data_IF_814534748012
#
_entry.id   IF_814534748012
#
_cell.length_a   1.000
_cell.length_b   1.000
_cell.length_c   1.000
_cell.angle_alpha   90.00
_cell.angle_beta   90.00
_cell.angle_gamma   90.00
#
_symmetry.space_group_name_H-M   'P 1'
#
loop_
_entity.id
_entity.type
_entity.pdbx_description
1 polymer ?
#
# COMPACT_ATOMS: atom_id res chain seq x y z
N UNK A 1 -20.59 -28.17 -8.29
CA UNK A 1 -21.76 -27.84 -8.06
C UNK A 1 -22.44 -27.09 -6.64
N UNK A 2 -21.46 -27.73 -5.26
CA UNK A 2 -22.10 -27.10 -4.13
C UNK A 2 -21.23 -25.90 -3.97
N UNK A 3 -19.97 -25.35 -5.01
CA UNK A 3 -19.93 -24.12 -4.08
C UNK A 3 -20.58 -22.80 -4.82
N UNK A 4 -20.90 -23.29 -6.36
CA UNK A 4 -21.65 -21.88 -6.87
C UNK A 4 -23.02 -22.05 -6.12
N UNK A 5 -23.77 -22.71 -5.45
CA UNK A 5 -25.22 -22.52 -4.84
C UNK A 5 -24.82 -22.29 -3.56
N UNK A 6 -23.18 -22.37 -2.81
CA UNK A 6 -23.16 -21.75 -1.55
C UNK A 6 -22.92 -20.01 -1.80
N UNK A 7 -22.05 -19.56 -2.70
CA UNK A 7 -21.75 -18.23 -3.29
C UNK A 7 -23.18 -17.87 -3.34
N UNK A 8 -23.80 -18.26 -4.52
CA UNK A 8 -25.63 -17.67 -4.54
C UNK A 8 -26.10 -17.77 -3.49
N UNK A 9 -26.11 -17.75 -2.33
CA UNK A 9 -26.69 -18.30 -0.83
C UNK A 9 -26.34 -17.21 -0.15
N UNK A 10 -24.94 -16.93 -0.49
CA UNK A 10 -24.58 -16.05 0.57
C UNK A 10 -24.12 -14.66 -0.25
N UNK A 11 -24.47 -14.27 -1.75
CA UNK A 11 -24.75 -13.38 -2.53
C UNK A 11 -26.08 -12.85 -1.92
N UNK A 12 -26.93 -13.89 -1.71
CA UNK A 12 -28.89 -13.52 -1.30
C UNK A 12 -28.63 -12.48 0.69
N UNK A 13 -27.99 -13.70 0.91
CA UNK A 13 -27.60 -12.77 2.64
C UNK A 13 -27.02 -11.37 2.31
N UNK A 14 -26.06 -11.60 1.83
CA UNK A 14 -25.29 -9.90 1.56
C UNK A 14 -26.19 -8.93 1.42
N UNK A 15 -26.81 -9.01 0.07
CA UNK A 15 -28.30 -8.68 -0.51
C UNK A 15 -29.21 -8.01 0.64
N UNK A 16 -29.63 -8.75 1.51
CA UNK A 16 -30.72 -9.06 2.29
C UNK A 16 -30.19 -7.92 3.42
N UNK A 17 -28.86 -7.86 4.18
CA UNK A 17 -28.17 -7.48 5.07
C UNK A 17 -27.72 -6.19 4.63
N UNK A 18 -27.61 -5.85 3.21
CA UNK A 18 -27.81 -4.47 2.72
C UNK A 18 -29.28 -3.65 2.91
N UNK A 19 -30.29 -4.16 2.19
CA UNK A 19 -31.50 -3.33 2.55
C UNK A 19 -31.87 -3.54 3.64
N UNK A 20 -31.57 -4.34 4.60
CA UNK A 20 -31.97 -4.31 5.91
C UNK A 20 -30.99 -3.43 6.84
N UNK A 21 -29.79 -2.45 6.26
CA UNK A 21 -29.20 -1.55 6.81
C UNK A 21 -29.79 -0.10 6.17
N UNK A 22 -30.32 0.04 4.87
CA UNK A 22 -31.06 1.26 4.75
C UNK A 22 -31.85 1.86 5.27
N UNK A 23 -33.05 1.25 5.52
CA UNK A 23 -33.75 1.77 6.49
C UNK A 23 -33.27 2.52 7.79
N UNK A 24 -32.15 1.79 8.42
CA UNK A 24 -31.68 2.43 9.72
C UNK A 24 -31.02 3.85 9.77
N UNK A 25 -30.40 3.54 8.04
CA UNK A 25 -29.84 4.99 8.14
C UNK A 25 -30.71 6.34 7.84
N UNK A 26 -32.02 6.04 7.43
CA UNK A 26 -32.94 6.47 7.45
C UNK A 26 -33.14 7.04 8.23
N UNK A 27 -33.50 6.06 9.15
CA UNK A 27 -33.98 6.89 10.38
C UNK A 27 -32.71 7.52 11.18
N UNK A 28 -31.68 7.14 10.82
CA UNK A 28 -30.02 8.32 11.91
C UNK A 28 -30.30 9.17 11.30
N UNK A 29 -30.60 9.57 9.67
CA UNK A 29 -30.74 10.77 9.05
C UNK A 29 -31.86 11.80 9.60
N UNK A 30 -33.04 11.30 9.90
CA UNK A 30 -33.81 11.77 10.34
C UNK A 30 -34.44 11.75 11.60
N UNK A 31 -33.40 11.51 12.81
CA UNK A 31 -33.26 11.45 14.15
C UNK A 31 -33.22 13.12 14.66
N UNK A 32 -34.20 13.35 15.25
CA UNK A 32 -34.32 14.69 15.91
C UNK A 32 -34.36 14.11 17.59
N UNK A 33 -33.43 15.29 18.36
CA UNK A 33 -33.19 15.20 19.49
C UNK A 33 -34.95 15.81 20.52
N UNK A 34 -35.10 14.77 21.18
CA UNK A 34 -36.23 14.86 21.74
C UNK A 34 -35.50 15.22 23.25
N UNK A 35 -36.34 16.61 23.63
CA UNK A 35 -36.18 16.85 25.48
C UNK A 35 -35.74 16.10 26.40
N UNK A 36 -34.34 16.18 26.55
CA UNK A 36 -34.38 15.03 27.93
C UNK A 36 -34.01 13.99 27.17
N UNK A 37 -34.32 13.04 26.00
CA UNK A 37 -33.26 12.13 25.43
C UNK A 37 -31.62 12.19 25.07
N UNK A 38 -30.79 11.63 26.10
CA UNK A 38 -29.24 11.53 25.75
C UNK A 38 -28.70 11.85 24.42
N UNK A 39 -27.95 11.99 23.93
CA UNK A 39 -27.28 11.80 22.75
C UNK A 39 -26.68 9.85 22.19
N UNK A 40 -27.25 9.42 22.93
CA UNK A 40 -26.68 8.06 23.22
C UNK A 40 -27.70 7.04 22.09
N UNK A 41 -29.21 7.48 22.07
CA UNK A 41 -29.32 6.75 20.85
C UNK A 41 -28.89 6.60 19.61
N UNK A 42 -28.93 7.84 19.12
CA UNK A 42 -27.85 8.27 18.51
C UNK A 42 -26.92 7.87 17.92
N UNK A 43 -26.24 7.94 18.88
CA UNK A 43 -24.76 7.17 18.75
C UNK A 43 -24.93 5.73 19.04
N UNK A 44 -25.93 5.18 19.14
CA UNK A 44 -26.24 3.69 19.40
C UNK A 44 -26.54 3.56 18.04
N UNK A 45 -27.55 3.95 17.23
CA UNK A 45 -27.94 3.65 16.08
C UNK A 45 -26.66 3.74 15.46
N UNK A 46 -26.24 4.64 15.29
CA UNK A 46 -25.11 5.04 14.37
C UNK A 46 -23.58 3.66 14.37
N UNK A 47 -23.79 3.44 15.55
CA UNK A 47 -22.67 2.27 16.09
C UNK A 47 -23.12 1.57 15.72
N UNK A 48 -24.43 0.77 15.41
CA UNK A 48 -25.27 -0.95 14.85
C UNK A 48 -25.51 -0.43 13.42
N UNK A 49 -25.37 0.62 13.06
CA UNK A 49 -25.14 0.52 11.47
C UNK A 49 -24.05 0.49 11.29
N UNK A 50 -22.72 1.03 11.74
CA UNK A 50 -21.46 1.04 11.32
C UNK A 50 -21.27 -0.46 11.36
N UNK A 51 -21.72 -0.88 12.67
CA UNK A 51 -21.08 -2.40 12.70
C UNK A 51 -21.80 -3.33 11.60
N UNK A 52 -22.89 -2.98 11.41
CA UNK A 52 -23.62 -4.08 9.99
C UNK A 52 -22.88 -3.94 8.86
N UNK A 53 -22.51 -2.38 8.82
CA UNK A 53 -21.79 -2.36 7.19
C UNK A 53 -20.65 -2.89 7.35
N UNK A 54 -20.01 -2.49 8.31
CA UNK A 54 -18.69 -3.54 8.24
C UNK A 54 -18.91 -5.13 8.01
N UNK A 55 -19.53 -6.04 8.35
CA UNK A 55 -20.26 -6.98 8.15
C UNK A 55 -20.58 -7.19 6.50
N UNK A 56 -21.03 -6.39 6.37
CA UNK A 56 -21.73 -6.54 4.94
C UNK A 56 -20.17 -6.63 4.15
N UNK A 57 -19.29 -5.34 4.87
CA UNK A 57 -18.13 -5.22 3.81
C UNK A 57 -17.34 -6.55 3.57
N UNK A 58 -16.73 -7.11 5.04
CA UNK A 58 -16.40 -7.82 5.48
C UNK A 58 -16.89 -9.48 4.62
N UNK A 59 -18.12 -9.18 4.03
CA UNK A 59 -18.83 -10.62 3.33
C UNK A 59 -18.60 -10.32 2.02
N UNK A 60 -18.66 -9.14 1.64
CA UNK A 60 -18.85 -9.16 -0.06
C UNK A 60 -16.94 -9.18 -0.14
N UNK A 61 -15.69 -9.12 0.90
CA UNK A 61 -14.74 -8.94 0.84
C UNK A 61 -14.21 -10.83 0.50
N UNK A 62 -14.85 -11.23 1.00
CA UNK A 62 -14.71 -12.78 0.73
C UNK A 62 -15.52 -13.60 -0.49
N UNK A 63 -16.49 -13.09 -1.14
CA UNK A 63 -17.31 -12.74 -2.28
C UNK A 63 -16.67 -12.44 -3.16
N UNK A 64 -15.95 -11.64 -3.26
CA UNK A 64 -15.21 -10.96 -4.18
C UNK A 64 -13.54 -12.09 -4.55
N UNK A 65 -13.23 -12.81 -3.31
CA UNK A 65 -12.22 -13.73 -3.30
C UNK A 65 -12.77 -14.87 -3.94
N UNK A 66 -13.64 -15.39 -3.62
CA UNK A 66 -14.55 -16.87 -4.13
C UNK A 66 -14.49 -16.51 -5.74
N UNK A 67 -15.46 -14.84 -6.03
CA UNK A 67 -15.32 -14.65 -7.46
C UNK A 67 -14.37 -14.52 -8.06
N UNK A 68 -13.14 -14.34 -7.84
CA UNK A 68 -11.89 -13.87 -8.50
C UNK A 68 -11.39 -15.48 -8.93
N UNK A 69 -11.34 -16.24 -7.54
CA UNK A 69 -11.32 -18.08 -8.00
C UNK A 69 -11.96 -18.33 -9.14
N UNK A 70 -12.95 -18.46 -9.23
CA UNK A 70 -14.09 -18.70 -10.29
C UNK A 70 -13.76 -18.31 -11.95
N UNK A 71 -13.21 -16.70 -12.01
CA UNK A 71 -12.52 -15.80 -12.95
C UNK A 71 -10.97 -17.15 -13.52
N UNK A 72 -10.33 -16.88 -12.70
CA UNK A 72 -8.98 -17.35 -13.10
C UNK A 72 -9.23 -18.90 -13.67
N UNK A 73 -9.96 -19.89 -12.77
CA UNK A 73 -10.64 -21.20 -13.16
C UNK A 73 -11.08 -21.16 -14.62
N UNK A 74 -12.39 -20.62 -15.06
CA UNK A 74 -12.51 -19.77 -16.12
C UNK A 74 -11.36 -19.66 -17.65
N UNK A 75 -10.76 -18.25 -16.73
CA UNK A 75 -9.52 -18.29 -17.74
C UNK A 75 -8.40 -19.33 -18.27
N UNK A 76 -8.48 -20.64 -17.39
CA UNK A 76 -7.66 -21.13 -17.83
C UNK A 76 -8.22 -22.29 -18.59
N UNK A 77 -9.56 -22.41 -18.00
CA UNK A 77 -10.29 -23.27 -18.94
C UNK A 77 -10.81 -23.15 -20.52
N UNK A 78 -10.55 -22.18 -20.50
CA UNK A 78 -10.67 -21.38 -21.82
C UNK A 78 -9.60 -21.70 -22.88
N UNK A 79 -8.53 -21.62 -22.29
CA UNK A 79 -7.33 -21.96 -23.13
C UNK A 79 -7.13 -23.44 -23.34
N UNK A 80 -7.58 -24.47 -22.99
CA UNK A 80 -7.39 -26.08 -23.20
C UNK A 80 -8.27 -26.78 -24.01
N UNK A 81 -9.68 -25.74 -23.98
CA UNK A 81 -10.25 -26.80 -25.26
C UNK A 81 -11.50 -26.27 -25.68
N UNK A 82 -11.57 -26.29 -26.95
CA UNK A 82 -12.80 -25.85 -27.91
C UNK A 82 -13.81 -26.81 -28.45
N UNK A 83 -14.22 -28.12 -27.05
CA UNK A 83 -14.92 -28.67 -27.49
C UNK A 83 -16.74 -28.42 -27.39
N UNK A 84 -17.69 -28.73 -27.95
CA UNK A 84 -19.05 -28.32 -28.04
C UNK A 84 -19.77 -28.87 -26.81
N UNK A 85 -19.09 -28.84 -25.68
CA UNK A 85 -20.26 -29.18 -24.04
C UNK A 85 -21.18 -27.86 -24.01
N UNK A 86 -21.90 -28.33 -24.59
CA UNK A 86 -23.37 -26.93 -24.27
C UNK A 86 -23.55 -27.17 -22.63
N UNK A 87 -23.46 -27.87 -21.94
CA UNK A 87 -23.40 -27.97 -20.52
C UNK A 87 -22.31 -27.13 -19.66
N UNK A 88 -21.28 -26.67 -20.27
CA UNK A 88 -20.08 -26.10 -20.20
C UNK A 88 -20.36 -24.21 -20.14
N UNK A 89 -20.71 -24.15 -21.36
CA UNK A 89 -21.50 -22.79 -22.17
C UNK A 89 -22.71 -22.32 -20.53
N UNK A 90 -23.14 -23.38 -20.13
CA UNK A 90 -24.21 -22.88 -19.40
C UNK A 90 -23.76 -22.49 -18.13
N UNK A 91 -22.96 -23.19 -17.50
CA UNK A 91 -21.98 -22.82 -16.61
C UNK A 91 -21.46 -21.56 -16.25
N UNK A 92 -20.89 -21.40 -17.49
CA UNK A 92 -19.95 -20.17 -17.61
C UNK A 92 -20.76 -19.04 -17.86
N UNK A 93 -21.97 -19.31 -18.41
CA UNK A 93 -22.97 -17.63 -18.51
C UNK A 93 -23.82 -17.81 -16.95
N UNK A 94 -23.55 -19.00 -16.03
CA UNK A 94 -23.92 -18.98 -14.48
C UNK A 94 -23.07 -17.68 -13.91
N UNK A 95 -21.86 -18.17 -14.18
CA UNK A 95 -20.47 -17.73 -13.50
C UNK A 95 -20.64 -16.32 -13.71
N UNK A 96 -20.67 -16.01 -15.21
CA UNK A 96 -20.72 -15.06 -15.19
C UNK A 96 -21.47 -13.55 -14.96
N UNK A 97 -22.73 -14.24 -15.00
CA UNK A 97 -24.24 -13.63 -13.97
C UNK A 97 -23.66 -13.15 -12.46
N UNK A 98 -23.11 -14.34 -12.45
CA UNK A 98 -22.76 -14.49 -10.67
C UNK A 98 -21.64 -13.37 -9.99
N UNK A 99 -20.72 -12.87 -11.11
CA UNK A 99 -19.76 -11.97 -11.30
C UNK A 99 -20.41 -10.68 -11.10
N UNK A 100 -21.35 -10.42 -12.18
CA UNK A 100 -21.64 -9.24 -12.68
C UNK A 100 -23.32 -9.18 -11.26
N UNK A 101 -23.55 -9.15 -10.37
CA UNK A 101 -24.58 -9.27 -8.99
C UNK A 101 -23.27 -9.07 -8.22
N UNK A 102 -22.57 -9.00 -7.57
CA UNK A 102 -21.21 -9.20 -7.09
C UNK A 102 -20.76 -7.88 -6.86
N UNK A 103 -20.62 -7.19 -8.48
CA UNK A 103 -20.04 -6.41 -8.47
C UNK A 103 -21.16 -5.28 -8.34
N UNK A 104 -22.24 -5.16 -8.78
CA UNK A 104 -23.52 -4.75 -8.30
C UNK A 104 -23.72 -4.14 -6.96
N UNK A 105 -23.77 -5.43 -6.23
CA UNK A 105 -23.73 -5.02 -4.90
C UNK A 105 -21.95 -4.64 -4.05
N UNK A 106 -21.48 -4.64 -4.60
CA UNK A 106 -20.16 -4.09 -3.98
C UNK A 106 -19.97 -2.21 -4.49
N UNK A 107 -20.94 -2.14 -5.24
CA UNK A 107 -20.86 -0.52 -6.34
C UNK A 107 -22.12 0.06 -5.14
N UNK A 108 -23.18 -0.84 -4.89
CA UNK A 108 -24.31 -0.48 -3.90
C UNK A 108 -23.88 -0.42 -2.22
N UNK A 109 -23.00 -1.29 -2.03
CA UNK A 109 -22.44 -1.05 -0.68
C UNK A 109 -21.45 0.64 -0.25
N UNK A 110 -21.00 0.97 -1.80
CA UNK A 110 -20.02 2.02 -1.64
C UNK A 110 -21.17 3.01 -1.80
N UNK A 111 -22.00 2.68 -2.38
CA UNK A 111 -23.39 4.08 -2.15
C UNK A 111 -23.62 4.34 -0.61
N UNK A 112 -24.59 2.94 -0.28
CA UNK A 112 -24.98 3.21 1.22
C UNK A 112 -24.33 3.54 2.17
N UNK A 113 -22.71 3.35 2.17
CA UNK A 113 -21.51 3.65 2.80
C UNK A 113 -21.43 5.35 2.72
N UNK A 114 -21.60 5.65 1.95
CA UNK A 114 -21.97 7.52 0.99
C UNK A 114 -22.84 8.23 2.25
N UNK A 115 -23.96 7.75 1.81
CA UNK A 115 -24.86 8.05 2.31
C UNK A 115 -25.44 7.92 4.16
N UNK A 116 -24.55 6.81 4.54
CA UNK A 116 -24.17 6.69 6.47
C UNK A 116 -23.80 8.23 6.39
N UNK A 117 -22.55 8.21 6.08
CA UNK A 117 -21.71 9.56 6.24
C UNK A 117 -22.67 11.07 5.59
N UNK A 118 -23.16 10.97 4.85
CA UNK A 118 -24.34 12.03 5.08
C UNK A 118 -25.09 12.17 5.67
N UNK A 119 -26.28 11.17 5.89
CA UNK A 119 -26.68 10.69 7.38
C UNK A 119 -26.44 11.36 8.86
N UNK A 120 -25.11 10.99 9.16
CA UNK A 120 -24.38 11.07 9.97
C UNK A 120 -23.90 12.54 10.10
N UNK A 121 -23.66 13.62 9.04
CA UNK A 121 -23.26 15.04 9.49
C UNK A 121 -24.77 15.33 9.28
N UNK A 122 -26.44 15.17 9.10
CA UNK A 122 -27.22 15.94 9.00
C UNK A 122 -28.14 15.52 10.01
N UNK A 123 -27.52 14.53 10.84
CA UNK A 123 -28.34 13.91 12.03
C UNK A 123 -27.26 15.01 13.14
N UNK A 124 -25.94 14.64 13.05
CA UNK A 124 -25.07 15.65 13.88
C UNK A 124 -25.82 17.15 13.77
N UNK A 125 -25.75 17.87 12.30
CA UNK A 125 -26.68 18.99 12.40
C UNK A 125 -28.12 19.54 12.90
N UNK A 126 -28.38 18.45 13.36
CA UNK A 126 -29.92 18.64 13.66
C UNK A 126 -29.65 18.37 14.69
N UNK A 127 -28.79 17.82 15.69
CA UNK A 127 -28.59 17.22 17.13
C UNK A 127 -28.03 19.43 17.64
N UNK A 128 -27.02 19.42 16.95
CA UNK A 128 -26.68 20.75 17.86
C UNK A 128 -27.81 21.91 17.24
N UNK A 129 -28.39 21.95 16.80
CA UNK A 129 -29.99 22.82 16.06
C UNK A 129 -30.65 22.93 17.19
N UNK A 130 -31.13 21.37 17.77
CA UNK A 130 -31.88 20.89 18.98
C UNK A 130 -30.97 21.57 20.44
N UNK A 131 -30.06 21.42 20.10
CA UNK A 131 -29.29 21.68 21.52
C UNK A 131 -29.22 23.23 21.84
N UNK A 132 -28.77 23.85 20.54
CA UNK A 132 -28.81 25.53 20.47
C UNK A 132 -30.15 25.96 20.99
N UNK A 133 -31.45 25.58 20.60
CA UNK A 133 -32.90 26.02 21.01
C UNK A 133 -32.95 25.43 22.28
N UNK A 134 -32.24 24.52 23.08
CA UNK A 134 -32.73 24.20 23.99
C UNK A 134 -31.81 25.05 25.45
N UNK A 135 -30.85 25.55 24.58
CA UNK A 135 -30.27 26.33 25.55
C UNK A 135 -30.35 27.85 25.48
N UNK A 136 -31.11 28.44 24.20
CA UNK A 136 -31.84 29.48 24.06
C UNK A 136 -33.65 29.20 25.03
N UNK A 137 -33.81 28.44 25.38
CA UNK A 137 -35.04 27.88 26.46
C UNK A 137 -34.45 28.26 27.81
N UNK A 138 -33.45 27.52 27.92
CA UNK A 138 -32.83 27.93 29.18
C UNK A 138 -32.37 29.33 29.54
N UNK A 139 -31.89 30.10 28.87
CA UNK A 139 -31.69 31.70 28.81
C UNK A 139 -32.71 32.27 28.99
N UNK A 140 -33.66 31.96 28.03
CA UNK A 140 -34.56 33.09 28.75
C UNK A 140 -35.92 32.56 29.53
N UNK A 141 -35.34 32.03 30.88
CA UNK A 141 -36.04 32.19 32.06
C UNK A 141 -35.23 33.27 32.57
N UNK A 142 -36.06 34.32 33.12
CA UNK A 142 -35.38 35.65 33.05
C UNK A 142 -35.64 36.36 34.73
N UNK A 143 -35.07 36.62 35.57
CA UNK A 143 -34.88 37.76 36.19
C UNK A 143 -36.42 38.10 36.86
N UNK A 144 -37.38 37.67 36.66
CA UNK A 144 -38.29 37.87 37.57
C UNK A 144 -37.81 37.89 39.52
N UNK A 145 -37.13 37.07 39.78
CA UNK A 145 -36.74 37.14 40.93
C UNK A 145 -35.71 37.94 41.98
N UNK A 146 -35.41 38.71 41.27
CA UNK A 146 -34.37 40.36 41.97
C UNK A 146 -34.93 40.88 42.09
N UNK A 147 -35.90 41.70 41.65
CA UNK A 147 -36.41 42.51 42.45
C UNK A 147 -37.05 43.22 43.73
N UNK A 148 -37.38 41.78 44.80
CA UNK A 148 -38.11 41.74 45.76
C UNK A 148 -37.24 41.37 46.87
N UNK A 149 -35.84 42.08 46.98
CA UNK A 149 -34.96 41.76 47.76
C UNK A 149 -34.66 42.99 48.23
N UNK A 150 -34.73 44.36 48.50
CA UNK A 150 -34.38 45.25 48.96
C UNK A 150 -35.64 46.05 49.85
N UNK A 151 -35.81 45.49 51.30
CA UNK A 151 -36.53 45.66 51.80
C UNK A 151 -36.28 46.03 53.66
N UNK A 152 -35.64 47.36 53.89
CA UNK A 152 -35.68 47.70 55.64
C UNK A 152 -34.82 46.59 56.08
N UNK A 153 -33.67 47.25 56.57
CA UNK A 153 -33.76 47.54 58.00
C UNK A 153 -33.07 48.46 58.81
N UNK A 154 -33.29 49.01 59.71
CA UNK A 154 -32.54 50.53 60.76
C UNK A 154 -32.05 49.51 62.07
N UNK A 155 -30.92 48.66 62.32
CA UNK A 155 -30.58 48.37 62.98
C UNK A 155 -29.93 49.21 64.16
N UNK A 156 -30.23 49.09 65.40
CA UNK A 156 -30.02 49.41 66.79
C UNK A 156 -28.13 48.56 67.31
N UNK A 157 -27.65 49.71 67.90
CA UNK A 157 -25.67 49.16 67.85
C UNK A 157 -25.58 47.86 68.33
N UNK A 158 -26.83 47.58 69.14
CA UNK A 158 -26.70 46.26 69.97
C UNK A 158 -26.98 45.13 69.30
N UNK A 159 -28.22 45.17 68.26
CA UNK A 159 -28.57 44.35 66.85
C UNK A 159 -27.01 44.18 65.86
N UNK A 160 -26.80 45.52 65.80
CA UNK A 160 -25.69 45.05 64.64
C UNK A 160 -24.18 44.21 65.69
N UNK A 161 -23.74 44.47 66.43
CA UNK A 161 -23.06 43.67 67.57
C UNK A 161 -23.51 42.21 67.51
N UNK A 162 -24.85 41.68 67.85
CA UNK A 162 -25.00 40.29 67.77
C UNK A 162 -25.35 39.96 66.55
N UNK A 163 -25.61 40.65 65.59
CA UNK A 163 -25.79 40.46 63.93
C UNK A 163 -24.36 39.77 63.59
N UNK A 164 -23.08 40.65 63.86
CA UNK A 164 -22.30 41.11 63.37
C UNK A 164 -21.55 39.11 64.27
N UNK A 165 -21.88 39.28 65.15
CA UNK A 165 -21.21 37.77 66.40
C UNK A 165 -22.03 36.95 65.54
N UNK A 166 -23.39 36.83 64.95
CA UNK A 166 -23.95 35.81 64.11
C UNK A 166 -23.42 35.31 62.27
N UNK A 167 -23.10 36.70 61.80
CA UNK A 167 -22.18 36.61 61.05
C UNK A 167 -20.89 35.78 60.66
N UNK A 168 -20.04 36.38 61.71
CA UNK A 168 -19.09 35.85 62.09
C UNK A 168 -19.25 33.87 61.97
N UNK A 169 -20.11 33.79 63.10
CA UNK A 169 -20.22 32.71 63.46
C UNK A 169 -20.93 31.84 61.95
N UNK A 170 -22.04 32.46 61.16
CA UNK A 170 -22.22 31.83 60.03
C UNK A 170 -21.05 31.60 58.72
N UNK A 171 -19.95 32.89 58.69
CA UNK A 171 -19.06 33.06 58.03
C UNK A 171 -18.13 31.67 58.69
N UNK A 172 -17.93 31.62 59.69
CA UNK A 172 -16.85 30.79 60.16
C UNK A 172 -17.75 28.76 59.80
N UNK A 173 -18.78 28.56 60.38
CA UNK A 173 -19.96 27.61 59.25
C UNK A 173 -19.74 27.48 57.77
N UNK A 174 -19.50 28.69 57.42
CA UNK A 174 -19.54 28.55 55.97
C UNK A 174 -18.11 28.24 55.11
N UNK A 175 -17.15 28.51 56.27
CA UNK A 175 -15.68 28.19 55.57
C UNK A 175 -15.56 26.69 55.76
N UNK A 176 -15.91 26.24 57.17
CA UNK A 176 -15.92 25.29 57.61
C UNK A 176 -16.56 23.87 56.61
N UNK A 177 -18.18 24.63 55.93
CA UNK A 177 -18.57 23.66 55.09
C UNK A 177 -18.04 24.01 53.52
N UNK A 178 -17.35 24.90 53.37
CA UNK A 178 -16.31 25.00 52.08
C UNK A 178 -14.68 24.11 52.45
N UNK A 179 -14.10 24.25 53.52
CA UNK A 179 -12.93 23.29 53.72
C UNK A 179 -13.38 21.84 53.46
N UNK A 180 -14.95 21.54 54.27
CA UNK A 180 -15.46 20.53 53.98
C UNK A 180 -15.44 19.36 52.34
N UNK A 181 -15.87 20.72 51.84
CA UNK A 181 -16.25 20.24 50.08
C UNK A 181 -15.06 20.75 49.31
N UNK A 182 -14.12 21.60 49.87
CA UNK A 182 -12.66 21.38 48.98
C UNK A 182 -12.16 20.28 49.17
N UNK A 183 -12.08 19.80 50.75
CA UNK A 183 -11.35 18.38 51.03
C UNK A 183 -12.18 16.99 50.30
N UNK A 184 -13.56 17.07 49.82
CA UNK A 184 -13.95 16.02 49.22
C UNK A 184 -13.88 16.24 47.54
N UNK A 185 -13.28 17.70 47.39
CA UNK A 185 -13.00 17.59 45.84
C UNK A 185 -11.69 17.39 45.48
N UNK A 186 -10.67 17.64 46.68
CA UNK A 186 -9.11 16.96 46.94
C UNK A 186 -8.77 15.80 46.71
N UNK A 187 -10.21 14.84 47.35
CA UNK A 187 -9.62 13.52 47.46
C UNK A 187 -10.59 12.72 46.33
N UNK A 188 -11.49 13.67 45.15
CA UNK A 188 -12.16 13.11 43.88
C UNK A 188 -10.57 13.55 43.02
N UNK A 189 -9.95 14.80 43.29
CA UNK A 189 -8.73 15.50 42.61
C UNK A 189 -7.54 13.67 42.51
N UNK A 190 -7.26 13.21 43.58
CA UNK A 190 -6.74 12.02 43.92
C UNK A 190 -7.06 11.06 43.25
N UNK A 191 -8.37 10.72 43.37
CA UNK A 191 -8.68 9.60 42.72
C UNK A 191 -8.54 10.07 41.05
N UNK A 192 -9.00 10.84 40.64
CA UNK A 192 -8.59 10.88 39.58
C UNK A 192 -7.01 10.70 38.53
N UNK A 193 -6.07 11.51 39.69
CA UNK A 193 -4.92 11.54 39.43
C UNK A 193 -4.05 9.94 39.35
N UNK A 194 -4.53 9.13 40.72
CA UNK A 194 -4.29 7.85 40.72
C UNK A 194 -5.05 6.92 39.60
N UNK A 195 -6.19 7.04 39.02
CA UNK A 195 -6.65 6.58 37.93
C UNK A 195 -5.89 6.67 36.28
N UNK A 196 -5.47 8.54 36.47
CA UNK A 196 -4.61 8.67 35.49
C UNK A 196 -3.32 7.72 35.47
N UNK A 197 -2.69 7.65 36.38
CA UNK A 197 -1.01 6.89 36.75
C UNK A 197 -1.57 5.54 36.68
N UNK A 198 -2.59 4.77 36.93
CA UNK A 198 -2.74 3.50 36.59
C UNK A 198 -3.20 3.53 34.86
N UNK A 199 -3.48 4.54 34.51
CA UNK A 199 -4.20 4.45 32.67
C UNK A 199 -2.43 4.23 32.30
N UNK A 200 -1.64 5.51 32.74
CA UNK A 200 -0.26 5.65 31.94
C UNK A 200 0.26 4.33 32.73
N UNK A 201 0.40 3.54 33.72
CA UNK A 201 1.32 2.21 33.38
C UNK A 201 0.41 1.24 33.01
N UNK A 202 -0.88 1.09 32.76
CA UNK A 202 -1.43 0.17 31.57
C UNK A 202 -0.67 0.41 30.32
N UNK A 203 -0.84 1.83 29.50
CA UNK A 203 0.11 1.94 28.19
C UNK A 203 1.46 1.78 28.82
N UNK A 204 1.86 2.06 29.42
CA UNK A 204 3.26 1.04 29.65
C UNK A 204 3.32 -0.07 29.11
N UNK A 205 3.01 -0.87 29.66
CA UNK A 205 2.52 -2.23 29.18
C UNK A 205 2.76 -2.75 28.02
N UNK A 206 1.44 -1.82 27.51
CA UNK A 206 0.63 -2.21 26.70
C UNK A 206 2.22 -1.93 25.14
N UNK A 207 2.75 -0.70 25.66
CA UNK A 207 3.55 -0.51 24.53
C UNK A 207 5.04 -1.78 25.06
N UNK A 208 5.26 -1.99 26.27
CA UNK A 208 6.38 -3.48 26.18
C UNK A 208 5.41 -4.45 25.46
N UNK A 209 4.47 -4.65 25.62
CA UNK A 209 3.93 -5.74 25.08
C UNK A 209 4.14 -5.69 23.53
N UNK A 210 4.08 -4.37 22.41
CA UNK A 210 3.70 -4.03 20.92
C UNK A 210 5.48 -4.32 21.02
N UNK A 211 6.18 -4.15 21.76
CA UNK A 211 7.90 -4.24 21.38
C UNK A 211 8.04 -5.67 21.21
N UNK A 212 7.35 -6.17 22.39
CA UNK A 212 7.81 -8.19 22.38
C UNK A 212 7.10 -8.38 20.95
N UNK A 213 6.20 -7.74 20.47
CA UNK A 213 5.46 -8.39 19.35
C UNK A 213 6.05 -8.27 18.48
N UNK A 214 6.83 -6.69 18.19
CA UNK A 214 7.45 -6.38 17.18
C UNK A 214 8.67 -7.43 17.20
N UNK A 215 9.45 -7.27 17.78
CA UNK A 215 10.55 -8.62 18.18
C UNK A 215 10.29 -9.85 17.41
N UNK A 216 9.32 -9.95 18.01
CA UNK A 216 8.84 -11.84 17.40
C UNK A 216 8.34 -11.42 15.90
N UNK A 217 8.20 -10.48 15.40
CA UNK A 217 7.95 -10.07 13.96
C UNK A 217 9.11 -9.72 13.06
N UNK A 218 9.86 -9.36 13.77
CA UNK A 218 11.18 -9.12 13.32
C UNK A 218 12.01 -10.10 13.00
N UNK A 219 11.76 -10.81 14.10
CA UNK A 219 13.12 -12.08 14.06
C UNK A 219 11.89 -13.39 13.31
N UNK A 220 10.84 -13.16 13.04
CA UNK A 220 10.12 -14.06 11.90
C UNK A 220 10.20 -13.52 10.47
N UNK A 221 10.13 -12.03 9.97
CA UNK A 221 10.83 -11.76 8.88
C UNK A 221 11.84 -12.03 8.90
N UNK A 222 13.12 -11.49 9.42
CA UNK A 222 14.68 -11.69 9.13
C UNK A 222 14.67 -13.38 9.25
N UNK A 223 13.87 -14.31 9.64
CA UNK A 223 13.73 -15.64 9.47
C UNK A 223 13.37 -16.20 8.42
N UNK A 224 12.25 -15.00 7.76
CA UNK A 224 11.52 -15.89 6.45
C UNK A 224 12.39 -15.19 5.21
N UNK A 225 13.04 -13.68 5.10
CA UNK A 225 14.17 -13.34 4.28
C UNK A 225 15.32 -13.86 4.47
N UNK A 226 15.83 -14.37 5.20
CA UNK A 226 17.09 -14.87 5.80
C UNK A 226 16.58 -16.51 4.51
N UNK A 227 15.72 -17.10 5.02
CA UNK A 227 15.47 -18.46 4.15
C UNK A 227 14.88 -17.86 2.65
N UNK A 228 14.69 -17.36 2.65
CA UNK A 228 13.86 -16.76 0.99
C UNK A 228 15.57 -16.00 0.33
N UNK A 229 16.03 -15.53 0.72
CA UNK A 229 17.16 -15.28 0.15
C UNK A 229 18.16 -16.33 0.21
N UNK A 230 18.92 -17.30 0.84
CA UNK A 230 19.43 -18.49 0.23
C UNK A 230 18.52 -19.37 -1.01
N UNK A 231 16.93 -19.46 -0.85
CA UNK A 231 16.66 -20.50 -1.97
C UNK A 231 16.98 -19.23 -3.42
N UNK A 232 16.69 -18.23 -3.64
CA UNK A 232 16.99 -17.34 -4.55
C UNK A 232 18.23 -17.36 -5.39
N UNK A 233 19.58 -17.83 -4.29
CA UNK A 233 21.06 -17.78 -4.67
C UNK A 233 21.32 -19.26 -4.98
N UNK A 234 20.26 -20.60 -4.82
CA UNK A 234 20.47 -21.60 -5.14
C UNK A 234 19.56 -21.69 -7.14
N UNK A 235 18.45 -20.91 -7.32
CA UNK A 235 17.83 -20.75 -8.07
C UNK A 235 18.57 -19.98 -8.93
N UNK A 236 19.73 -18.67 -9.20
CA UNK A 236 20.07 -18.22 -9.50
C UNK A 236 21.35 -18.86 -10.01
N UNK A 237 22.18 -19.73 -8.78
CA UNK A 237 23.37 -20.42 -9.32
C UNK A 237 23.20 -21.66 -10.86
N UNK A 238 21.61 -22.41 -9.85
CA UNK A 238 20.97 -23.18 -11.27
C UNK A 238 20.81 -22.98 -12.38
N UNK A 239 19.87 -21.47 -12.36
CA UNK A 239 20.25 -20.95 -13.86
C UNK A 239 21.20 -20.51 -14.62
N UNK A 240 21.99 -20.16 -13.91
CA UNK A 240 23.32 -19.99 -14.84
C UNK A 240 23.81 -21.33 -15.32
N UNK A 241 23.99 -22.27 -14.65
CA UNK A 241 24.26 -23.38 -15.22
C UNK A 241 23.67 -23.84 -15.76
N UNK A 242 22.75 -23.58 -16.19
CA UNK A 242 21.22 -24.44 -16.95
C UNK A 242 21.59 -23.39 -18.53
N UNK A 243 22.02 -22.40 -18.76
CA UNK A 243 21.99 -21.28 -19.23
C UNK A 243 23.58 -21.55 -20.08
N UNK A 244 24.86 -21.92 -19.41
CA UNK A 244 25.91 -22.21 -19.29
C UNK A 244 26.06 -23.21 -20.60
N UNK A 245 25.32 -25.04 -20.04
CA UNK A 245 24.95 -26.09 -20.58
C UNK A 245 24.47 -25.55 -21.61
N UNK A 246 23.16 -24.72 -22.26
CA UNK A 246 22.66 -24.30 -23.34
C UNK A 246 23.59 -23.47 -24.21
N UNK A 247 24.30 -22.57 -23.51
CA UNK A 247 25.36 -22.04 -24.57
C UNK A 247 26.16 -22.72 -24.98
N UNK A 248 26.52 -23.65 -24.29
CA UNK A 248 27.84 -25.04 -24.63
C UNK A 248 27.43 -25.79 -26.07
N UNK A 249 26.25 -26.27 -25.37
CA UNK A 249 25.68 -26.64 -26.67
C UNK A 249 25.02 -26.16 -27.90
N UNK A 250 24.50 -25.45 -27.58
CA UNK A 250 24.33 -24.41 -29.23
C UNK A 250 25.62 -23.76 -29.39
N UNK A 251 27.07 -23.69 -28.48
CA UNK A 251 27.93 -22.99 -29.66
C UNK A 251 28.50 -24.93 -30.38
N UNK A 252 28.37 -26.15 -29.25
CA UNK A 252 28.79 -27.52 -30.15
C UNK A 252 27.60 -27.98 -31.10
N UNK A 253 26.66 -27.56 -31.40
CA UNK A 253 25.94 -27.98 -32.11
C UNK A 253 25.50 -27.27 -32.81
N UNK A 254 25.22 -25.58 -33.03
CA UNK A 254 24.76 -25.03 -33.88
C UNK A 254 25.71 -24.54 -34.52
N UNK A 255 26.57 -23.92 -33.48
CA UNK A 255 28.06 -22.98 -34.35
C UNK A 255 29.00 -24.06 -35.15
N UNK A 256 29.60 -25.33 -34.54
CA UNK A 256 30.60 -25.84 -34.46
C UNK A 256 30.38 -26.81 -36.20
N UNK A 257 28.74 -27.22 -36.61
CA UNK A 257 28.25 -27.87 -37.92
C UNK A 257 28.51 -26.83 -38.86
N UNK A 258 27.46 -26.28 -39.03
CA UNK A 258 27.39 -24.42 -39.95
C UNK A 258 28.45 -24.02 -39.69
N UNK A 259 29.59 -23.33 -39.34
CA UNK A 259 30.80 -22.63 -39.45
C UNK A 259 31.43 -23.67 -39.87
N UNK A 260 32.06 -24.62 -39.81
CA UNK A 260 32.64 -25.64 -40.85
C UNK A 260 31.84 -25.48 -42.25
N UNK A 261 30.85 -25.59 -42.98
CA UNK A 261 30.41 -25.23 -44.00
C UNK A 261 30.78 -23.73 -44.40
N UNK A 262 30.73 -22.90 -43.40
CA UNK A 262 30.72 -21.28 -43.57
C UNK A 262 32.08 -20.90 -43.84
N UNK A 263 33.09 -21.54 -42.96
CA UNK A 263 34.60 -22.05 -43.21
C UNK A 263 34.98 -22.28 -44.51
N UNK A 264 34.22 -23.77 -45.19
CA UNK A 264 34.46 -24.64 -46.58
C UNK A 264 33.60 -23.53 -47.88
N UNK A 265 32.65 -22.68 -47.63
CA UNK A 265 32.21 -22.40 -48.20
C UNK A 265 33.05 -21.28 -49.40
N UNK A 266 33.81 -20.40 -48.57
CA UNK A 266 34.49 -19.26 -49.30
C UNK A 266 35.81 -19.47 -49.30
N UNK A 267 36.22 -20.42 -49.02
CA UNK A 267 37.76 -21.41 -49.53
C UNK A 267 37.49 -21.62 -50.54
N UNK A 268 36.38 -22.64 -50.97
CA UNK A 268 36.14 -23.34 -51.83
C UNK A 268 35.64 -22.10 -53.12
N UNK A 269 34.96 -20.95 -53.02
CA UNK A 269 34.48 -20.13 -53.82
C UNK A 269 36.14 -19.34 -54.12
N UNK A 270 36.64 -19.51 -53.31
CA UNK A 270 38.37 -18.37 -53.48
C UNK A 270 38.88 -19.69 -54.33
N UNK A 271 39.19 -20.27 -53.86
CA UNK A 271 39.83 -21.44 -54.80
C UNK A 271 38.95 -21.26 -56.40
N UNK A 272 37.62 -21.18 -56.32
CA UNK A 272 37.03 -21.35 -57.54
C UNK A 272 37.37 -20.36 -58.57
N UNK A 273 37.51 -18.96 -57.72
CA UNK A 273 38.01 -17.85 -58.15
C UNK A 273 39.00 -17.37 -58.85
N UNK A 274 39.99 -17.83 -57.68
CA UNK A 274 41.47 -18.16 -57.86
C UNK A 274 41.62 -19.29 -59.33
N UNK A 275 40.63 -20.33 -59.45
CA UNK A 275 41.35 -21.43 -60.68
C UNK A 275 39.96 -20.18 -61.71
N UNK A 276 39.23 -19.84 -61.25
CA UNK A 276 38.63 -19.08 -62.91
C UNK A 276 39.93 -17.47 -62.89
N UNK A 277 40.37 -17.09 -62.01
CA UNK A 277 41.34 -15.75 -62.70
C UNK A 277 42.66 -16.63 -63.16
N UNK A 278 43.00 -17.50 -63.12
CA UNK A 278 43.88 -18.52 -63.14
C UNK A 278 43.81 -18.94 -64.70
N UNK A 279 42.91 -19.70 -64.34
CA UNK A 279 42.32 -19.99 -65.82
C UNK A 279 41.61 -19.49 -66.97
N UNK A 280 41.06 -18.23 -66.14
CA UNK A 280 40.88 -17.02 -67.37
C UNK A 280 42.50 -16.49 -68.13
N UNK A 281 43.67 -16.61 -67.79
CA UNK A 281 44.79 -16.30 -68.41
C UNK A 281 44.92 -17.10 -69.64
N UNK A 282 44.30 -17.69 -70.34
CA UNK A 282 44.49 -18.35 -71.14
C UNK A 282 43.39 -18.94 -72.17
N UNK A 283 41.94 -17.92 -72.09
CA UNK A 283 40.96 -18.28 -72.91
C UNK A 283 41.27 -16.73 -73.72
N UNK A 284 41.75 -16.26 -74.64
CA UNK A 284 40.81 -15.23 -76.00
C UNK A 284 39.84 -15.73 -76.31
N UNK A 285 39.02 -14.52 -76.39
CA UNK A 285 37.66 -14.74 -77.58
C UNK A 285 36.65 -15.77 -77.27
N UNK A 286 35.56 -15.32 -76.95
CA UNK A 286 34.25 -14.59 -77.25
C UNK A 286 32.84 -14.62 -76.93
N UNK A 287 31.85 -13.71 -76.79
CA UNK A 287 30.84 -13.32 -76.52
C UNK A 287 29.62 -14.22 -78.15
N UNK A 288 29.29 -14.78 -77.11
CA UNK A 288 28.08 -14.87 -78.17
C UNK A 288 27.06 -16.45 -77.53
N UNK A 289 25.84 -15.86 -77.08
CA UNK A 289 24.60 -15.80 -77.50
C UNK A 289 23.43 -17.58 -77.20
N UNK A 290 22.77 -17.83 -75.99
CA UNK A 290 21.57 -18.53 -75.83
C UNK A 290 21.25 -19.76 -77.12
N UNK A 291 21.21 -20.87 -76.52
CA UNK A 291 20.20 -21.67 -77.03
C UNK A 291 20.23 -23.11 -76.72
N UNK A 292 19.93 -24.59 -76.73
CA UNK A 292 19.88 -25.69 -76.35
C UNK A 292 20.61 -26.15 -78.06
N UNK A 293 21.13 -27.32 -77.11
CA UNK A 293 21.10 -28.65 -78.00
C UNK A 293 21.89 -29.75 -76.88
N UNK A 294 21.00 -30.79 -77.41
CA UNK A 294 21.32 -31.78 -76.74
C UNK A 294 22.42 -33.28 -77.75
N UNK A 295 23.32 -34.14 -76.99
CA UNK A 295 24.22 -34.73 -77.75
C UNK A 295 25.60 -35.01 -76.59
N UNK A 296 26.16 -35.55 -75.97
CA UNK A 296 26.06 -37.26 -76.12
C UNK A 296 27.32 -37.62 -77.21
N UNK A 297 28.65 -37.97 -76.16
CA UNK A 297 29.65 -38.68 -76.97
C UNK A 297 30.83 -38.83 -76.60
N UNK A 298 31.53 -39.41 -75.78
CA UNK A 298 33.22 -39.32 -75.81
C UNK A 298 34.13 -39.16 -74.71
N UNK A 299 34.62 -40.57 -74.40
CA UNK A 299 35.80 -40.90 -73.35
C UNK A 299 37.26 -40.31 -74.08
N UNK A 300 38.22 -40.29 -73.31
CA UNK A 300 39.07 -41.03 -73.29
C UNK A 300 40.05 -40.19 -71.38
N UNK A 301 40.03 -41.07 -70.47
CA UNK A 301 41.09 -42.17 -69.66
C UNK A 301 42.52 -41.56 -69.80
N UNK A 302 42.84 -42.22 -68.96
CA UNK A 302 43.96 -41.98 -68.27
C UNK A 302 44.76 -40.82 -67.73
N UNK A 303 45.74 -41.09 -66.50
CA UNK A 303 46.31 -41.63 -65.98
C UNK A 303 46.63 -41.55 -64.36
N UNK A 304 46.70 -42.52 -63.51
CA UNK A 304 47.22 -42.60 -61.85
C UNK A 304 48.87 -42.50 -62.16
N UNK A 305 49.38 -42.54 -61.57
CA UNK A 305 50.01 -42.73 -60.07
C UNK A 305 50.21 -41.69 -59.24
N UNK A 306 50.01 -41.97 -57.59
CA UNK A 306 50.09 -42.74 -56.86
C UNK A 306 51.77 -42.46 -56.20
N UNK A 307 51.61 -42.03 -54.99
CA UNK A 307 52.55 -42.16 -54.06
C UNK A 307 52.24 -41.46 -52.27
N UNK A 308 52.51 -42.20 -51.77
CA UNK A 308 52.23 -42.51 -50.07
C UNK A 308 53.34 -41.84 -49.51
N UNK A 309 53.37 -40.52 -48.32
CA UNK A 309 54.31 -41.06 -47.13
C UNK A 309 54.00 -39.86 -46.19
N UNK A 310 53.34 -39.96 -44.84
CA UNK A 310 54.05 -39.51 -43.58
C UNK A 310 55.39 -39.86 -43.35
N UNK A 311 55.91 -38.88 -42.42
CA UNK A 311 55.54 -38.57 -41.36
C UNK A 311 56.20 -37.51 -41.19
N UNK A 312 56.26 -36.46 -39.82
CA UNK A 312 56.76 -36.51 -38.23
C UNK A 312 56.32 -35.53 -37.89
N UNK A 313 57.29 -35.74 -36.29
CA UNK A 313 56.78 -34.88 -35.40
C UNK A 313 57.78 -33.66 -35.16
N UNK A 314 57.41 -33.15 -34.22
CA UNK A 314 58.06 -32.02 -33.37
C UNK A 314 57.83 -31.40 -32.53
N UNK A 315 58.10 -31.38 -31.14
CA UNK A 315 57.64 -31.40 -30.31
C UNK A 315 58.39 -29.78 -29.84
N UNK A 316 57.65 -28.73 -28.95
CA UNK A 316 58.09 -27.70 -28.11
C UNK A 316 57.55 -27.46 -27.02
N UNK A 317 57.51 -27.12 -25.98
CA UNK A 317 57.03 -26.47 -24.82
C UNK A 317 56.55 -25.48 -24.24
N UNK A 318 56.16 -24.97 -23.19
CA UNK A 318 56.03 -25.39 -22.04
C UNK A 318 54.99 -24.46 -21.20
N UNK A 319 54.43 -24.24 -20.14
CA UNK A 319 54.08 -23.52 -19.33
C UNK A 319 52.52 -23.73 -19.05
N UNK A 320 51.40 -24.55 -18.51
CA UNK A 320 50.34 -24.49 -17.90
C UNK A 320 50.36 -22.99 -16.91
N UNK A 321 49.29 -22.40 -16.90
CA UNK A 321 48.57 -21.30 -16.24
C UNK A 321 48.58 -21.50 -14.71
N UNK A 322 50.15 -21.69 -13.53
CA UNK A 322 49.77 -21.45 -12.52
C UNK A 322 48.49 -20.23 -11.55
N UNK A 323 47.79 -20.47 -10.82
CA UNK A 323 47.22 -20.21 -9.54
C UNK A 323 47.91 -19.18 -9.11
N UNK A 324 47.23 -17.71 -9.18
CA UNK A 324 47.39 -16.52 -8.00
C UNK A 324 46.75 -16.35 -7.15
N UNK A 325 46.99 -16.06 -5.89
CA UNK A 325 46.62 -16.25 -4.67
C UNK A 325 46.10 -14.56 -3.76
N UNK A 326 45.54 -14.75 -3.30
CA UNK A 326 44.86 -13.43 -2.52
C UNK A 326 45.47 -12.21 -1.80
N UNK A 327 46.53 -12.11 -2.37
CA UNK A 327 47.19 -10.90 -1.95
C UNK A 327 46.83 -9.55 -2.51
N UNK A 328 46.23 -9.34 -3.75
CA UNK A 328 45.91 -8.31 -4.86
C UNK A 328 45.05 -8.06 -5.34
N UNK A 329 44.12 -7.87 -4.12
CA UNK A 329 42.46 -7.40 -4.00
C UNK A 329 42.30 -6.02 -3.06
N UNK A 330 43.98 -5.42 -3.09
CA UNK A 330 42.85 -4.44 -1.88
C UNK A 330 43.84 -2.92 -2.44
N UNK A 331 43.27 -2.98 -3.83
CA UNK A 331 43.55 -1.93 -4.86
C UNK A 331 42.20 -1.43 -5.75
N UNK A 332 41.25 -2.17 -5.69
CA UNK A 332 39.61 -2.03 -6.31
C UNK A 332 39.23 -1.37 -5.66
N UNK A 333 39.14 -0.76 -4.02
CA UNK A 333 37.98 -0.35 -3.38
C UNK A 333 37.86 1.35 -3.44
N UNK A 334 38.90 1.81 -4.11
CA UNK A 334 39.08 3.22 -4.03
C UNK A 334 37.94 4.00 -5.41
N UNK A 335 37.13 3.15 -5.93
CA UNK A 335 36.56 3.75 -7.27
C UNK A 335 35.26 3.92 -6.80
N UNK A 336 34.33 3.18 -5.46
CA UNK A 336 32.94 3.33 -5.05
C UNK A 336 33.01 4.98 -4.49
N UNK A 337 33.96 5.48 -3.66
CA UNK A 337 33.47 6.98 -3.18
C UNK A 337 33.28 8.29 -4.81
N UNK A 338 34.11 7.62 -5.56
CA UNK A 338 34.01 8.39 -6.70
C UNK A 338 32.22 8.55 -7.30
N UNK A 339 31.25 7.52 -7.34
CA UNK A 339 29.94 7.69 -7.62
C UNK A 339 29.02 7.80 -6.56
N UNK A 340 29.28 8.19 -5.49
CA UNK A 340 28.50 8.44 -4.30
C UNK A 340 28.65 9.89 -4.81
N UNK A 341 29.95 10.70 -4.23
CA UNK A 341 30.29 12.02 -5.00
C UNK A 341 29.31 12.84 -6.49
N UNK A 342 29.49 11.69 -7.18
CA UNK A 342 28.86 12.03 -9.10
C UNK A 342 27.19 11.75 -8.30
N UNK A 343 26.88 11.14 -7.52
CA UNK A 343 25.17 11.58 -7.21
C UNK A 343 24.80 12.11 -6.53
N UNK A 344 25.61 12.84 -5.53
CA UNK A 344 25.15 13.78 -4.54
C UNK A 344 25.32 15.11 -5.29
N UNK A 345 25.82 15.03 -6.56
CA UNK A 345 26.13 16.26 -7.03
C UNK A 345 24.72 16.33 -8.68
N UNK A 346 24.08 15.17 -8.80
CA UNK A 346 23.36 15.07 -9.67
C UNK A 346 22.41 15.18 -8.83
N UNK A 347 21.87 14.85 -7.56
CA UNK A 347 20.40 15.47 -6.98
C UNK A 347 20.62 16.70 -6.18
N UNK A 348 21.97 17.59 -6.49
CA UNK A 348 21.51 19.43 -6.49
C UNK A 348 21.24 20.02 -8.01
N UNK A 349 21.45 19.54 -8.86
CA UNK A 349 21.17 19.99 -10.00
C UNK A 349 20.05 20.79 -10.70
N UNK A 350 18.77 19.74 -10.03
CA UNK A 350 17.35 19.87 -10.60
C UNK A 350 16.45 19.91 -9.75
N UNK A 351 15.93 21.17 -9.40
CA UNK A 351 14.74 22.00 -8.85
C UNK A 351 14.58 23.42 -9.40
N UNK A 352 13.62 23.54 -10.18
CA UNK A 352 12.92 24.21 -10.79
C UNK A 352 12.36 25.52 -9.49
N UNK A 353 12.83 26.83 -9.15
CA UNK A 353 12.86 27.26 -8.01
C UNK A 353 11.69 27.48 -8.03
N UNK A 354 10.70 27.33 -6.81
CA UNK A 354 9.65 28.07 -6.03
C UNK A 354 10.22 29.43 -6.07
N UNK A 355 9.66 30.06 -6.82
CA UNK A 355 9.99 31.60 -6.55
C UNK A 355 9.49 32.31 -5.37
N UNK A 356 10.12 33.33 -4.48
CA UNK A 356 9.15 34.29 -3.83
C UNK A 356 8.47 35.30 -4.23
N UNK A 357 6.82 34.86 -4.22
CA UNK A 357 5.76 36.05 -4.56
C UNK A 357 5.30 35.80 -3.22
N UNK A 358 4.90 37.01 -3.18
CA UNK A 358 3.62 37.80 -2.05
C UNK A 358 2.98 37.36 -0.91
N UNK A 359 3.07 37.67 0.18
CA UNK A 359 1.97 37.51 1.02
C UNK A 359 0.80 38.03 0.45
N UNK A 360 -0.40 37.38 0.03
CA UNK A 360 -1.39 37.75 0.04
C UNK A 360 -2.48 37.96 1.29
N UNK A 361 -2.75 39.06 1.77
CA UNK A 361 -3.57 39.61 2.34
C UNK A 361 -5.08 39.01 2.14
N UNK A 362 -5.20 38.07 3.75
CA UNK A 362 -6.67 37.67 3.69
C UNK A 362 -7.09 38.36 4.08
N UNK A 363 -8.35 39.23 3.30
CA UNK A 363 -9.53 39.98 3.48
C UNK A 363 -10.52 39.79 4.04
N UNK A 364 -10.78 38.50 4.98
CA UNK A 364 -11.98 38.08 5.57
C UNK A 364 -12.30 38.23 6.75
N UNK A 365 -13.39 38.79 6.77
CA UNK A 365 -13.86 39.04 8.43
C UNK A 365 -13.03 38.47 9.92
N UNK A 366 -12.06 39.09 10.42
CA UNK A 366 -11.56 38.92 11.62
C UNK A 366 -12.50 38.42 12.54
N UNK A 367 -11.82 37.08 12.89
CA UNK A 367 -11.82 35.99 13.97
C UNK A 367 -12.12 36.50 15.57
N UNK A 368 -13.08 37.54 15.82
CA UNK A 368 -13.19 37.88 16.96
C UNK A 368 -13.09 37.15 18.73
N UNK A 369 -12.52 35.78 18.30
CA UNK A 369 -12.78 35.04 19.26
C UNK A 369 -11.65 34.20 19.62
N UNK A 370 -9.94 34.24 18.71
CA UNK A 370 -8.58 33.95 19.24
C UNK A 370 -8.21 34.85 20.76
N UNK A 371 -8.40 34.59 21.65
CA UNK A 371 -7.85 34.27 23.09
C UNK A 371 -6.85 34.09 22.67
N UNK A 372 -5.71 35.44 22.81
CA UNK A 372 -4.35 35.27 22.94
C UNK A 372 -3.88 35.14 24.25
N UNK A 373 -3.07 33.87 24.61
CA UNK A 373 -2.47 34.14 25.88
C UNK A 373 -1.14 35.16 26.18
N UNK A 374 -1.77 35.37 27.29
CA UNK A 374 -0.66 36.78 27.34
C UNK A 374 0.31 36.33 28.54
N UNK A 375 1.95 35.96 28.25
CA UNK A 375 2.73 35.43 29.05
C UNK A 375 3.28 36.62 29.96
N UNK A 376 3.32 36.59 31.49
CA UNK A 376 3.61 37.83 32.16
C UNK A 376 5.38 38.03 31.97
N UNK A 377 5.54 38.49 31.25
CA UNK A 377 7.36 38.89 31.58
C UNK A 377 7.84 39.56 33.40
N UNK A 378 8.25 38.36 33.39
CA UNK A 378 9.44 38.34 34.88
C UNK A 378 10.46 39.48 34.73
N UNK A 379 10.15 40.66 35.47
CA UNK A 379 11.33 41.72 35.20
C UNK A 379 12.53 41.03 36.33
N UNK A 380 13.54 40.88 35.93
CA UNK A 380 14.62 40.17 36.63
C UNK A 380 15.63 42.03 37.25
N UNK A 381 15.45 42.35 37.82
CA UNK A 381 16.28 43.54 38.80
C UNK A 381 17.87 42.84 38.75
N UNK A 382 18.42 43.22 37.80
CA UNK A 382 19.74 43.07 38.15
C UNK A 382 20.33 43.75 39.50
N UNK A 383 20.99 43.30 40.24
CA UNK A 383 21.84 44.55 41.27
C UNK A 383 23.43 44.55 40.86
#
# INVERSE_FOLDING_TARGET
MSTLHALQSRLKETSNALNETKPLIDRLRNFTHAIGQGDEARLELGAEIHSRLKHVEDDIEILNVEVQGLEVATSQQSKRKPTSDVNGGEKDAEKKRVIGIAERLAGELRRTRTEFRTAQLQANRNAEAARRKEREMLFTRPSERAETAKGANKFTQNDVVVNASSDVTAALRRTHELMQAELSRSQFAQETLEQSTAALSSLSESYANLDSVLSSTRTLVSSLLRSQKSDTWYLETSFYLLIGTIAWLVFRRLLYGPMWWLAWMPVKTLYNLVASVIGLATISSSVATTTSVVGTGGTAVANVPGGTDTPTIVMDGENAPVMKTYEQISDDIKDEDSVLDKINQMVKGDQPGTQNEAAEEYDGPRNTKKRMWEESEERRDEL
#
